data_IF_211924250480
#
_entry.id   IF_211924250480
#
_cell.length_a   1.000
_cell.length_b   1.000
_cell.length_c   1.000
_cell.angle_alpha   90.00
_cell.angle_beta   90.00
_cell.angle_gamma   90.00
#
_symmetry.space_group_name_H-M   'P 1'
#
loop_
_entity.id
_entity.type
_entity.pdbx_description
1 polymer ?
#
# COMPACT_ATOMS: atom_id res chain seq x y z
N UNK A 1 -21.67 -69.14 -35.43
CA UNK A 1 -21.43 -69.95 -34.80
C UNK A 1 -19.52 -69.49 -34.14
N UNK A 2 -19.24 -69.99 -33.14
CA UNK A 2 -18.01 -69.53 -32.09
C UNK A 2 -17.47 -68.29 -31.78
N UNK A 3 -17.47 -68.22 -30.34
CA UNK A 3 -16.59 -67.29 -29.41
C UNK A 3 -15.33 -67.55 -29.61
N UNK A 4 -14.13 -66.89 -28.94
CA UNK A 4 -13.44 -67.65 -27.97
C UNK A 4 -12.22 -67.37 -28.90
N UNK A 5 -10.41 -66.93 -28.21
CA UNK A 5 -9.99 -66.59 -27.25
C UNK A 5 -8.77 -66.03 -28.01
N UNK A 6 -7.67 -65.46 -26.96
CA UNK A 6 -6.90 -65.26 -25.89
C UNK A 6 -5.78 -64.70 -25.52
N UNK A 7 -5.59 -63.38 -25.13
CA UNK A 7 -4.64 -63.63 -24.05
C UNK A 7 -3.38 -63.69 -24.03
N UNK A 8 -2.58 -62.64 -24.38
CA UNK A 8 -0.95 -62.24 -24.12
C UNK A 8 -0.50 -60.68 -24.31
N UNK A 9 0.24 -59.95 -23.08
CA UNK A 9 1.10 -61.26 -21.88
C UNK A 9 1.10 -59.51 -21.22
N UNK A 10 0.99 -58.93 -20.25
CA UNK A 10 1.48 -58.52 -19.02
C UNK A 10 3.28 -58.34 -19.31
N UNK A 11 3.41 -56.87 -18.83
CA UNK A 11 4.76 -56.73 -18.91
C UNK A 11 5.72 -55.63 -19.60
N UNK A 12 5.50 -54.02 -19.26
CA UNK A 12 6.74 -52.98 -19.59
C UNK A 12 5.75 -51.86 -18.95
N UNK A 13 5.99 -52.02 -17.88
CA UNK A 13 6.57 -50.61 -16.94
C UNK A 13 7.62 -50.26 -17.43
N UNK A 14 7.53 -48.89 -18.00
CA UNK A 14 6.73 -47.85 -16.76
C UNK A 14 8.38 -47.21 -16.66
N UNK A 15 8.75 -46.11 -17.32
CA UNK A 15 9.60 -44.72 -17.05
C UNK A 15 9.73 -43.47 -17.77
N UNK A 16 8.33 -42.30 -18.01
CA UNK A 16 8.47 -41.79 -19.02
C UNK A 16 7.45 -40.32 -18.42
N UNK A 17 7.64 -40.20 -17.38
CA UNK A 17 6.48 -39.62 -16.59
C UNK A 17 7.23 -38.80 -14.79
N UNK A 18 8.45 -38.84 -14.85
CA UNK A 18 9.21 -37.78 -14.21
C UNK A 18 9.64 -37.00 -14.31
N UNK A 19 9.73 -36.12 -15.36
CA UNK A 19 10.27 -34.89 -15.48
C UNK A 19 10.00 -33.40 -15.53
N UNK A 20 8.80 -33.19 -14.57
CA UNK A 20 8.19 -32.23 -14.53
C UNK A 20 7.60 -31.60 -13.02
N UNK A 21 8.89 -32.29 -11.97
CA UNK A 21 8.15 -30.91 -11.01
C UNK A 21 9.51 -30.68 -10.33
N UNK A 22 10.31 -30.13 -10.53
CA UNK A 22 11.66 -29.60 -9.98
C UNK A 22 11.53 -28.68 -10.57
N UNK A 23 10.52 -27.34 -10.69
CA UNK A 23 10.20 -26.33 -11.16
C UNK A 23 10.04 -25.47 -9.79
N UNK A 24 11.15 -25.70 -8.48
CA UNK A 24 10.79 -25.01 -7.29
C UNK A 24 11.72 -24.01 -7.58
N UNK A 25 10.98 -22.83 -7.44
CA UNK A 25 11.94 -21.51 -7.33
C UNK A 25 12.47 -21.15 -6.19
N UNK A 26 13.71 -21.26 -5.45
CA UNK A 26 13.87 -20.84 -4.23
C UNK A 26 13.16 -19.81 -3.64
N UNK A 27 12.75 -19.56 -2.49
CA UNK A 27 12.06 -18.60 -2.03
C UNK A 27 13.25 -17.29 -1.86
N UNK A 28 12.71 -16.43 -2.26
CA UNK A 28 13.58 -14.90 -2.33
C UNK A 28 14.10 -14.44 -0.79
N UNK A 29 15.25 -14.13 -1.06
CA UNK A 29 15.58 -13.84 0.62
C UNK A 29 15.06 -12.84 0.65
N UNK A 30 13.81 -13.08 2.12
CA UNK A 30 13.38 -12.14 2.34
C UNK A 30 14.12 -11.12 3.29
N UNK A 31 14.39 -9.61 2.37
CA UNK A 31 15.19 -8.18 3.10
C UNK A 31 14.54 -8.20 4.53
N UNK A 32 15.19 -8.61 5.41
CA UNK A 32 14.96 -8.17 7.09
C UNK A 32 15.24 -6.55 7.31
N UNK A 33 14.70 -5.57 7.12
CA UNK A 33 15.30 -5.01 7.71
C UNK A 33 16.20 -4.66 8.42
N UNK A 34 17.43 -3.68 7.91
CA UNK A 34 18.54 -3.63 9.00
C UNK A 34 18.24 -2.72 10.36
N UNK A 35 17.52 -3.35 11.20
CA UNK A 35 17.20 -2.64 12.44
C UNK A 35 18.60 -2.72 13.46
N UNK A 36 20.25 -2.02 12.89
CA UNK A 36 20.81 -1.90 14.11
C UNK A 36 20.15 -1.33 15.40
N UNK A 37 20.16 -2.13 16.38
CA UNK A 37 19.79 -2.28 17.64
C UNK A 37 21.31 -2.37 18.43
N UNK A 38 22.09 -0.77 17.83
CA UNK A 38 22.81 -0.28 18.79
C UNK A 38 22.46 0.05 19.83
N UNK A 39 22.14 -0.78 21.47
CA UNK A 39 22.00 -0.08 22.55
C UNK A 39 22.95 1.14 22.72
N UNK A 40 22.97 2.24 21.91
CA UNK A 40 23.31 3.43 22.79
C UNK A 40 23.22 3.34 23.64
N UNK A 41 23.47 3.57 25.31
CA UNK A 41 23.57 3.43 26.32
C UNK A 41 23.74 5.11 26.62
N UNK A 42 22.96 5.96 26.08
CA UNK A 42 23.14 7.63 26.64
C UNK A 42 22.27 7.60 28.05
N UNK A 43 23.35 7.97 28.76
CA UNK A 43 22.39 8.83 30.33
C UNK A 43 21.67 9.85 29.85
N UNK A 44 21.41 9.97 29.10
CA UNK A 44 20.64 11.36 28.83
C UNK A 44 19.22 11.03 28.54
N UNK A 45 18.46 11.73 29.37
CA UNK A 45 17.22 11.33 28.61
C UNK A 45 16.92 11.85 26.96
N UNK A 46 16.77 10.94 26.59
CA UNK A 46 16.56 11.16 24.77
C UNK A 46 15.23 12.05 24.76
N UNK A 47 15.48 13.10 24.39
CA UNK A 47 14.00 14.20 24.56
C UNK A 47 13.41 13.51 23.25
N UNK A 48 12.58 12.93 23.56
CA UNK A 48 11.61 12.05 22.93
C UNK A 48 10.70 12.68 22.59
N UNK A 49 10.70 13.22 21.21
CA UNK A 49 9.82 14.28 20.42
C UNK A 49 9.56 13.77 19.16
N UNK A 50 8.85 12.98 18.96
CA UNK A 50 8.27 11.91 18.01
C UNK A 50 7.24 13.24 17.06
N UNK A 51 8.46 13.48 16.04
CA UNK A 51 7.46 14.40 15.26
C UNK A 51 7.08 13.32 13.79
N UNK A 52 6.28 13.71 13.10
CA UNK A 52 6.22 12.49 11.68
C UNK A 52 5.85 13.04 10.50
N UNK A 53 6.03 13.39 9.99
CA UNK A 53 5.54 14.16 8.00
C UNK A 53 4.77 12.40 7.34
N UNK A 54 3.87 12.34 6.70
CA UNK A 54 3.44 11.67 6.01
C UNK A 54 3.06 12.13 4.93
N UNK A 55 3.28 11.71 3.61
CA UNK A 55 2.85 12.09 2.51
C UNK A 55 1.85 10.96 1.50
N UNK A 56 0.64 11.02 1.38
CA UNK A 56 -0.19 10.22 0.47
C UNK A 56 0.51 10.78 -1.51
N UNK A 57 0.80 10.05 -2.19
CA UNK A 57 0.82 10.34 -3.32
C UNK A 57 0.03 9.48 -3.70
N UNK A 58 -1.09 10.16 -4.51
CA UNK A 58 -2.61 9.19 -4.95
C UNK A 58 -2.27 9.38 -6.84
N UNK A 59 -2.11 8.51 -6.99
CA UNK A 59 -2.80 7.83 -8.61
C UNK A 59 -3.91 8.25 -9.01
N UNK A 60 -4.07 9.30 -10.21
CA UNK A 60 -5.68 10.56 -10.20
C UNK A 60 -5.59 9.84 -11.70
N UNK A 61 -5.04 8.82 -12.20
CA UNK A 61 -5.47 7.96 -13.50
C UNK A 61 -7.43 8.02 -13.46
N UNK A 62 -7.93 7.89 -14.81
CA UNK A 62 -8.90 7.44 -15.38
C UNK A 62 -9.65 5.75 -14.24
N UNK A 63 -8.67 4.86 -13.93
CA UNK A 63 -9.04 3.53 -13.18
C UNK A 63 -8.96 3.30 -11.58
N UNK A 64 -8.80 4.97 -11.27
CA UNK A 64 -8.42 4.43 -10.05
C UNK A 64 -9.61 5.19 -9.04
N UNK A 65 -10.95 5.58 -9.61
CA UNK A 65 -11.93 6.07 -8.71
C UNK A 65 -12.48 5.46 -7.52
N UNK A 66 -12.57 4.07 -7.96
CA UNK A 66 -13.05 3.04 -6.97
C UNK A 66 -11.93 2.68 -5.99
N UNK A 67 -11.02 2.86 -6.61
CA UNK A 67 -9.53 3.02 -5.83
C UNK A 67 -9.06 4.13 -4.74
N UNK A 68 -9.54 5.10 -4.85
CA UNK A 68 -9.38 6.59 -3.65
C UNK A 68 -10.85 6.10 -2.72
N UNK A 69 -11.93 5.72 -3.82
CA UNK A 69 -12.99 5.97 -2.24
C UNK A 69 -12.82 4.46 -1.34
N UNK A 70 -12.20 4.01 -1.99
CA UNK A 70 -11.87 2.43 -0.97
C UNK A 70 -10.90 2.82 0.12
N UNK A 71 -9.69 3.50 -0.61
CA UNK A 71 -8.80 4.31 0.47
C UNK A 71 -9.23 5.70 1.53
N UNK A 72 -10.34 6.45 0.94
CA UNK A 72 -11.05 7.14 1.43
C UNK A 72 -12.06 7.12 2.64
N UNK A 73 -12.40 5.40 2.02
CA UNK A 73 -13.25 5.09 3.48
C UNK A 73 -12.53 4.35 4.67
N UNK A 74 -10.99 4.29 3.92
CA UNK A 74 -10.30 3.40 5.57
C UNK A 74 -9.56 3.62 5.81
N UNK A 75 -9.17 5.38 5.47
CA UNK A 75 -8.28 6.43 6.11
C UNK A 75 -8.48 6.35 7.65
N UNK A 76 -9.54 6.48 7.82
CA UNK A 76 -9.76 6.85 9.38
C UNK A 76 -9.53 6.04 10.19
N UNK A 77 -9.33 4.65 9.84
CA UNK A 77 -8.99 3.44 10.60
C UNK A 77 -7.00 3.87 10.67
N UNK A 78 -6.79 3.94 9.85
CA UNK A 78 -5.45 3.99 9.47
C UNK A 78 -4.90 5.51 10.74
N UNK A 79 -5.38 7.03 10.51
CA UNK A 79 -5.27 7.63 11.74
C UNK A 79 -5.67 7.42 13.10
N UNK A 80 -6.78 6.90 13.28
CA UNK A 80 -7.51 6.60 14.47
C UNK A 80 -6.05 6.14 15.20
N UNK A 81 -5.33 4.98 14.57
CA UNK A 81 -3.70 4.49 15.44
C UNK A 81 -3.28 4.80 15.85
N UNK A 82 -2.88 6.16 14.67
CA UNK A 82 -1.86 7.08 14.99
C UNK A 82 -2.42 8.27 16.13
N UNK A 83 -3.44 8.07 16.48
CA UNK A 83 -3.76 9.01 17.48
C UNK A 83 -4.03 8.47 18.56
N UNK A 84 -4.07 7.04 18.78
CA UNK A 84 -3.83 6.68 20.17
C UNK A 84 -2.42 6.94 20.90
N UNK A 85 -1.37 7.47 20.15
CA UNK A 85 -0.08 8.14 20.49
C UNK A 85 -0.25 9.31 20.44
N UNK A 86 -0.35 9.89 22.09
CA UNK A 86 -1.15 10.90 22.39
C UNK A 86 0.47 11.99 22.00
N UNK A 87 1.70 11.24 22.46
CA UNK A 87 3.15 12.04 22.45
C UNK A 87 3.44 12.48 20.72
N UNK A 88 2.76 11.78 19.72
CA UNK A 88 3.04 12.23 18.37
C UNK A 88 2.25 13.02 17.69
N UNK A 89 3.32 13.53 17.20
CA UNK A 89 3.45 15.33 16.29
C UNK A 89 3.12 14.64 14.95
N UNK A 90 2.21 15.04 14.31
CA UNK A 90 1.65 14.24 12.91
C UNK A 90 1.58 15.57 12.07
N UNK A 91 2.30 15.28 10.88
CA UNK A 91 1.31 16.75 9.71
C UNK A 91 0.96 15.29 8.29
N UNK A 92 -0.46 15.47 8.14
CA UNK A 92 -0.45 14.56 6.78
C UNK A 92 -1.41 15.06 5.51
N UNK A 93 -0.35 15.22 4.58
CA UNK A 93 -0.33 15.84 3.10
C UNK A 93 -1.04 15.07 2.25
N UNK A 94 -1.45 15.18 1.22
CA UNK A 94 -2.20 14.80 0.16
C UNK A 94 -1.44 15.29 -0.93
N UNK A 95 -1.00 14.53 -1.95
CA UNK A 95 -0.42 14.96 -3.51
C UNK A 95 -0.91 14.18 -4.15
N UNK A 96 -1.14 14.20 -5.64
CA UNK A 96 -1.30 13.52 -6.46
C UNK A 96 0.27 12.98 -7.62
N UNK A 97 -0.43 11.85 -8.18
CA UNK A 97 0.99 11.44 -8.83
C UNK A 97 1.17 11.76 -10.62
N UNK A 98 -0.13 12.45 -11.24
CA UNK A 98 0.30 13.01 -12.14
C UNK A 98 0.61 14.13 -12.30
N UNK A 99 1.89 14.80 -12.81
CA UNK A 99 2.25 16.22 -13.00
C UNK A 99 2.19 16.55 -14.14
N UNK A 100 1.03 17.27 -14.91
CA UNK A 100 0.32 17.67 -16.21
C UNK A 100 -0.12 18.84 -15.96
N UNK A 101 0.82 19.79 -16.68
CA UNK A 101 0.04 21.18 -17.02
C UNK A 101 -1.10 21.17 -18.41
N UNK A 102 -1.33 19.61 -18.38
CA UNK A 102 -2.32 19.67 -20.28
C UNK A 102 -3.35 19.01 -19.63
N UNK A 103 -3.72 18.01 -18.78
CA UNK A 103 -4.80 17.58 -18.66
C UNK A 103 -5.53 18.91 -17.86
N UNK A 104 -7.04 18.68 -18.19
CA UNK A 104 -8.11 19.82 -17.14
C UNK A 104 -8.34 19.37 -15.95
N UNK A 105 -7.71 18.73 -15.47
CA UNK A 105 -8.04 18.78 -13.73
C UNK A 105 -7.46 19.73 -12.81
N UNK A 106 -7.06 20.37 -13.30
CA UNK A 106 -6.69 21.40 -12.82
C UNK A 106 -5.40 21.33 -11.56
N UNK A 107 -5.69 21.87 -10.74
CA UNK A 107 -5.34 22.09 -9.04
C UNK A 107 -4.46 20.42 -8.61
N UNK A 108 -5.52 19.58 -9.27
CA UNK A 108 -5.43 17.98 -8.79
C UNK A 108 -4.10 17.31 -9.67
N UNK A 109 -3.29 18.02 -10.40
CA UNK A 109 -2.36 17.51 -11.27
C UNK A 109 -1.02 18.34 -11.31
N UNK A 110 -0.86 18.92 -10.04
CA UNK A 110 0.52 20.22 -10.35
C UNK A 110 1.30 19.44 -9.21
N UNK A 111 1.35 18.18 -8.97
CA UNK A 111 1.69 17.48 -7.47
C UNK A 111 2.12 18.34 -6.25
N UNK A 112 1.01 19.74 -6.23
CA UNK A 112 1.12 19.89 -4.88
C UNK A 112 0.67 19.20 -3.96
N UNK A 113 0.47 20.01 -2.52
CA UNK A 113 -0.15 19.73 -1.36
C UNK A 113 -1.55 19.81 -2.29
N UNK A 114 -2.79 19.10 -2.40
CA UNK A 114 -3.73 19.02 -2.55
C UNK A 114 -5.01 18.92 -1.47
N UNK A 115 -5.87 19.73 -0.95
CA UNK A 115 -6.92 19.65 -0.12
C UNK A 115 -8.32 20.16 -1.14
N UNK A 116 -9.05 19.49 -0.81
CA UNK A 116 -10.77 19.93 -0.65
C UNK A 116 -10.97 21.39 -0.64
N UNK A 117 -11.61 22.54 -1.44
CA UNK A 117 -11.54 23.85 -1.11
C UNK A 117 -12.66 24.06 0.52
N UNK A 118 -11.79 24.92 1.07
CA UNK A 118 -11.88 25.35 2.43
C UNK A 118 -11.44 24.20 3.91
N UNK A 119 -10.73 23.33 3.53
CA UNK A 119 -10.04 22.53 4.27
C UNK A 119 -8.52 22.67 4.24
N UNK A 120 -7.96 22.23 5.12
CA UNK A 120 -6.42 22.03 5.69
C UNK A 120 -5.45 21.64 4.78
N UNK A 121 -4.33 22.32 4.37
CA UNK A 121 -3.57 21.56 3.14
C UNK A 121 -2.72 19.98 3.71
N UNK A 122 -2.42 20.25 5.21
CA UNK A 122 -2.59 19.12 5.68
C UNK A 122 -2.91 18.79 6.97
N UNK A 123 -3.51 17.38 7.28
CA UNK A 123 -4.20 17.49 8.80
C UNK A 123 -3.13 17.44 9.71
N UNK A 124 -3.73 17.47 10.91
CA UNK A 124 -2.72 17.48 11.85
C UNK A 124 -3.34 17.07 13.28
N UNK A 125 -2.71 16.87 14.88
CA UNK A 125 -3.94 16.17 15.89
C UNK A 125 -4.50 17.56 16.61
N UNK A 126 -4.41 19.03 15.62
CA UNK A 126 -5.08 20.41 16.16
C UNK A 126 -5.85 20.70 14.92
N UNK A 127 -6.20 20.04 13.82
CA UNK A 127 -6.91 19.95 12.78
C UNK A 127 -8.78 19.85 13.01
N UNK A 128 -9.62 20.49 13.05
CA UNK A 128 -11.10 20.09 13.52
C UNK A 128 -11.16 19.30 12.60
N UNK A 129 -12.25 18.14 12.95
CA UNK A 129 -12.61 16.91 11.85
C UNK A 129 -11.61 16.53 11.18
N UNK A 130 -10.13 16.37 11.31
CA UNK A 130 -8.90 15.93 10.68
C UNK A 130 -8.97 14.61 9.59
N UNK A 131 -9.99 14.09 10.77
CA UNK A 131 -10.33 12.37 9.87
C UNK A 131 -11.19 12.90 8.64
N UNK A 132 -12.05 13.36 9.04
CA UNK A 132 -12.95 13.66 7.82
C UNK A 132 -12.31 14.62 6.46
N UNK A 133 -11.81 15.80 7.15
CA UNK A 133 -10.47 16.47 5.92
C UNK A 133 -9.51 15.21 5.00
N UNK A 134 -9.47 14.50 5.55
CA UNK A 134 -8.21 13.52 5.13
C UNK A 134 -8.69 12.37 4.22
N UNK A 135 -9.69 12.17 4.87
CA UNK A 135 -10.65 11.31 3.42
C UNK A 135 -10.85 11.90 2.43
N UNK A 136 -11.77 13.53 2.82
CA UNK A 136 -12.40 14.38 1.95
C UNK A 136 -10.80 14.01 0.65
N UNK A 137 -9.74 14.73 1.04
CA UNK A 137 -8.35 15.31 0.90
C UNK A 137 -7.80 13.75 -0.32
N UNK A 138 -8.19 12.48 0.14
CA UNK A 138 -7.80 11.54 -0.41
C UNK A 138 -8.49 11.27 -2.16
N UNK A 139 -9.41 11.71 -2.05
CA UNK A 139 -10.80 11.92 -3.31
C UNK A 139 -9.96 13.01 -4.33
N UNK A 140 -8.91 13.10 -4.81
CA UNK A 140 -8.88 13.84 -5.69
C UNK A 140 -9.17 13.85 -7.36
N UNK A 141 -9.91 12.50 -7.19
CA UNK A 141 -10.24 12.72 -8.61
C UNK A 141 -9.58 11.85 -9.77
N UNK A 142 -10.15 11.98 -10.84
CA UNK A 142 -9.77 11.27 -11.99
C UNK A 142 -9.19 11.95 -13.04
N UNK A 143 -8.28 12.06 -13.35
CA UNK A 143 -7.88 12.41 -15.01
C UNK A 143 -8.15 12.02 -16.57
#
# INVERSE_FOLDING_TARGET
>A
MKAHSKFASRLLLGTLAVAMVTACSPESPKLKGFQSAEKVTTNEAANFNPRVDILFVVDNSGSMGTLQDNLSANIPKFVAEIQKSPILDYHIGVVTATIDETYSCGKACDGKLYSKRGQDMFVTKKTPDALEQLADNLLVGTA
#
